data_IF_392380350429
#
_entry.id   IF_392380350429
#
_cell.length_a   1.000
_cell.length_b   1.000
_cell.length_c   1.000
_cell.angle_alpha   90.00
_cell.angle_beta   90.00
_cell.angle_gamma   90.00
#
_symmetry.space_group_name_H-M   'P 1'
#
loop_
_entity.id
_entity.type
_entity.pdbx_description
1 polymer ?
#
# COMPACT_ATOMS: atom_id res chain seq x y z
N UNK A 1 6.33 -0.08 10.91
CA UNK A 1 5.15 0.16 10.46
C UNK A 1 4.18 -0.64 9.90
N UNK A 2 3.06 -0.75 10.86
CA UNK A 2 1.95 -1.81 10.18
C UNK A 2 1.25 -1.76 9.13
N UNK A 3 0.77 -3.11 8.34
CA UNK A 3 -0.18 -2.84 6.96
C UNK A 3 -1.53 -2.61 7.27
N UNK A 4 -1.77 -2.72 8.75
CA UNK A 4 -3.36 -1.87 9.07
C UNK A 4 -3.22 -0.49 9.30
N UNK A 5 -1.80 -0.28 9.60
CA UNK A 5 -1.97 1.51 9.67
C UNK A 5 -1.45 2.19 8.27
N UNK A 6 -1.00 1.47 7.38
CA UNK A 6 -1.46 2.12 5.98
C UNK A 6 -2.38 1.62 5.07
N UNK A 7 -3.33 0.54 5.67
CA UNK A 7 -4.69 0.71 4.94
C UNK A 7 -5.30 1.88 5.29
N UNK A 8 -5.32 2.41 7.34
CA UNK A 8 -6.31 3.15 7.64
C UNK A 8 -5.65 4.51 7.17
N UNK A 9 -4.21 4.48 7.13
CA UNK A 9 -3.81 6.25 6.33
C UNK A 9 -4.27 6.17 5.31
N UNK A 10 -3.97 5.57 4.47
CA UNK A 10 -4.77 5.17 2.85
C UNK A 10 -6.35 5.53 2.94
N UNK A 11 -7.07 4.74 3.64
CA UNK A 11 -8.25 4.97 3.81
C UNK A 11 -8.93 6.84 3.85
N UNK A 12 -7.80 7.20 5.05
CA UNK A 12 -7.98 8.83 4.91
C UNK A 12 -7.48 9.61 4.16
N UNK A 13 -7.26 9.12 3.03
CA UNK A 13 -6.23 9.91 1.73
C UNK A 13 -7.19 9.28 1.00
N UNK A 14 -8.58 8.12 0.99
CA UNK A 14 -9.50 8.35 -0.33
C UNK A 14 -10.02 9.34 -1.01
N UNK A 15 -10.23 10.50 -0.48
CA UNK A 15 -10.50 11.27 -1.38
C UNK A 15 -9.74 12.27 -2.16
N UNK A 16 -8.44 11.72 -2.58
CA UNK A 16 -7.51 11.65 -3.07
C UNK A 16 -7.78 11.52 -5.02
N UNK A 17 -8.69 9.97 -4.47
CA UNK A 17 -9.05 9.29 -5.55
C UNK A 17 -10.81 9.56 -5.53
N UNK A 18 -11.51 10.20 -6.49
CA UNK A 18 -13.02 9.83 -6.24
C UNK A 18 -14.09 9.54 -6.96
N UNK A 19 -13.73 8.93 -7.87
CA UNK A 19 -13.79 7.50 -8.51
C UNK A 19 -13.82 6.16 -7.46
N UNK A 20 -14.95 6.03 -6.84
CA UNK A 20 -15.29 4.50 -5.74
C UNK A 20 -14.57 3.15 -6.80
N UNK A 21 -14.74 3.23 -7.50
CA UNK A 21 -14.86 1.72 -8.52
C UNK A 21 -12.58 1.67 -8.06
N UNK A 22 -12.48 2.79 -8.87
CA UNK A 22 -10.75 2.87 -8.89
C UNK A 22 -10.16 2.61 -7.16
N UNK A 23 -10.70 3.73 -6.45
CA UNK A 23 -10.47 3.58 -5.11
C UNK A 23 -10.56 1.82 -4.87
N UNK A 24 -11.59 0.97 -4.50
CA UNK A 24 -11.87 -0.11 -4.31
C UNK A 24 -10.37 -1.07 -5.42
N UNK A 25 -10.02 -0.88 -6.20
CA UNK A 25 -9.18 -1.43 -7.43
C UNK A 25 -7.53 -1.41 -6.62
N UNK A 26 -7.93 0.19 -6.24
CA UNK A 26 -6.41 0.42 -5.40
C UNK A 26 -6.43 0.09 -3.85
N UNK A 27 -6.94 0.04 -2.93
CA UNK A 27 -7.17 -0.76 -1.70
C UNK A 27 -6.94 -2.33 -2.07
N UNK A 28 -7.67 -3.05 -2.78
CA UNK A 28 -7.15 -4.33 -3.46
C UNK A 28 -5.69 -4.39 -3.42
N UNK A 29 -5.44 -3.77 -3.92
CA UNK A 29 -3.86 -3.96 -4.92
C UNK A 29 -2.89 -3.59 -3.24
N UNK A 30 -3.28 -2.81 -2.48
CA UNK A 30 -2.38 -2.03 -1.30
C UNK A 30 -2.63 -3.97 -0.64
N UNK A 31 -3.73 -4.40 -0.22
CA UNK A 31 -4.35 -5.65 0.45
C UNK A 31 -3.25 -6.73 -0.23
N UNK A 32 -3.28 -6.77 -1.30
CA UNK A 32 -2.41 -8.15 -2.20
C UNK A 32 -0.85 -7.61 -2.02
N UNK A 33 -0.44 -6.19 -2.17
CA UNK A 33 1.09 -6.10 -1.79
C UNK A 33 1.40 -6.15 -0.35
N UNK A 34 0.67 -6.14 0.78
CA UNK A 34 0.90 -6.47 1.83
C UNK A 34 1.54 -7.74 2.45
N UNK A 35 0.44 -8.62 1.40
CA UNK A 35 1.19 -10.40 1.43
C UNK A 35 1.80 -11.39 0.72
N UNK A 36 3.25 -9.63 0.40
CA UNK A 36 4.36 -10.55 -0.39
C UNK A 36 5.33 -10.61 0.63
N UNK A 37 5.89 -11.90 0.66
CA UNK A 37 6.70 -12.54 1.35
C UNK A 37 8.07 -12.45 1.11
N UNK A 38 8.91 -11.80 0.32
CA UNK A 38 10.09 -11.08 0.51
C UNK A 38 10.30 -9.43 -0.33
N UNK A 39 11.17 -9.13 -0.05
CA UNK A 39 11.96 -7.81 -0.33
C UNK A 39 11.99 -8.22 -2.37
N UNK A 40 12.49 -8.68 -2.73
CA UNK A 40 12.15 -8.63 -4.26
C UNK A 40 11.20 -8.51 -5.01
N UNK A 41 10.35 -9.22 -4.34
CA UNK A 41 9.12 -9.74 -5.09
C UNK A 41 8.06 -8.17 -4.65
N UNK A 42 8.53 -8.28 -3.20
CA UNK A 42 7.89 -6.67 -2.65
C UNK A 42 8.21 -5.11 -3.83
N UNK A 43 9.79 -5.31 -3.86
CA UNK A 43 9.64 -4.25 -5.17
C UNK A 43 9.03 -4.14 -6.16
N UNK A 44 9.06 -5.73 -6.85
CA UNK A 44 8.56 -5.65 -8.34
C UNK A 44 7.44 -5.55 -8.07
N UNK A 45 6.42 -6.01 -7.21
CA UNK A 45 4.95 -5.56 -6.82
C UNK A 45 4.57 -4.05 -6.36
N UNK A 46 5.45 -3.45 -5.98
CA UNK A 46 5.36 -1.92 -5.99
C UNK A 46 5.36 -1.15 -6.69
N UNK A 47 6.24 -1.53 -7.52
CA UNK A 47 6.75 -0.85 -9.06
C UNK A 47 5.81 -1.30 -9.92
N UNK A 48 5.05 -2.86 -10.06
CA UNK A 48 3.56 -2.82 -11.04
C UNK A 48 2.57 -2.11 -10.68
N UNK A 49 1.98 -1.92 -8.77
CA UNK A 49 1.48 -1.47 -8.69
C UNK A 49 1.19 0.05 -9.36
N UNK A 50 2.23 0.75 -9.29
CA UNK A 50 2.68 2.41 -9.44
C UNK A 50 2.26 2.71 -10.97
N UNK A 51 2.86 1.38 -11.57
CA UNK A 51 2.68 1.84 -13.05
C UNK A 51 1.47 1.13 -13.76
N UNK A 52 0.35 0.74 -13.10
CA UNK A 52 -1.08 0.50 -13.20
C UNK A 52 -0.94 1.81 -13.13
N UNK A 53 -1.23 2.57 -12.36
CA UNK A 53 -2.16 3.65 -12.22
C UNK A 53 -1.11 5.03 -12.57
N UNK A 54 -0.70 5.33 -13.80
CA UNK A 54 0.46 5.71 -13.75
C UNK A 54 -0.57 6.56 -15.08
N UNK A 55 -1.08 5.78 -15.87
CA UNK A 55 -1.87 6.37 -17.07
C UNK A 55 -2.85 7.41 -16.86
N UNK A 56 -3.46 7.24 -15.41
CA UNK A 56 -5.02 8.07 -15.13
C UNK A 56 -4.19 8.93 -14.39
N UNK A 57 -4.50 10.26 -14.96
CA UNK A 57 -4.24 11.12 -14.31
C UNK A 57 -5.20 11.76 -12.69
N UNK A 58 -6.62 11.36 -12.26
CA UNK A 58 -7.32 11.39 -11.30
C UNK A 58 -6.24 10.81 -10.40
N UNK A 59 -5.81 10.00 -10.39
CA UNK A 59 -5.21 8.99 -9.77
C UNK A 59 -3.39 9.36 -9.28
N UNK A 60 -3.15 10.77 -9.66
CA UNK A 60 -1.36 11.10 -9.47
C UNK A 60 -1.18 11.78 -8.50
N UNK A 61 -2.27 12.23 -7.60
CA UNK A 61 -2.10 12.92 -6.27
C UNK A 61 -1.94 11.66 -4.85
N UNK A 62 -3.18 10.93 -4.89
CA UNK A 62 -2.49 9.26 -4.33
C UNK A 62 -1.42 8.79 -4.32
N UNK A 63 -1.30 8.37 -5.76
CA UNK A 63 -0.04 7.87 -6.03
C UNK A 63 1.02 8.46 -5.66
N UNK A 64 0.94 9.44 -5.82
CA UNK A 64 2.63 10.43 -5.32
C UNK A 64 2.80 9.79 -3.84
N UNK A 65 1.15 10.42 -3.27
CA UNK A 65 1.08 10.37 -1.46
C UNK A 65 1.70 9.00 -1.34
N UNK A 66 1.01 7.84 -1.89
CA UNK A 66 1.40 6.57 -1.29
C UNK A 66 2.86 5.60 -2.09
N UNK A 67 3.74 6.33 -2.65
CA UNK A 67 4.76 6.06 -2.74
C UNK A 67 5.77 6.87 -2.30
N UNK A 68 5.52 7.73 -2.54
CA UNK A 68 6.43 9.02 -1.30
C UNK A 68 6.27 8.64 0.51
N UNK A 69 5.10 8.67 0.88
CA UNK A 69 4.72 7.30 2.39
C UNK A 69 5.28 6.60 2.46
N UNK A 70 5.14 5.49 1.37
CA UNK A 70 4.76 3.54 2.07
C UNK A 70 5.69 3.22 0.95
N UNK A 71 6.62 3.49 -0.38
CA UNK A 71 7.27 3.21 -0.79
C UNK A 71 8.46 3.69 -0.47
N UNK A 72 8.58 5.02 -0.39
CA UNK A 72 9.89 5.59 -0.23
C UNK A 72 10.45 5.96 1.28
N UNK A 73 9.57 6.49 2.51
CA UNK A 73 9.69 6.55 3.48
C UNK A 73 9.68 5.34 4.54
N UNK A 74 8.68 4.99 4.53
CA UNK A 74 7.89 3.71 5.26
C UNK A 74 8.00 1.98 4.37
N UNK A 75 8.88 2.13 3.68
CA UNK A 75 8.54 0.29 2.96
C UNK A 75 8.37 -0.94 3.75
N UNK A 76 9.27 -1.03 5.44
CA UNK A 76 8.80 -2.23 5.82
C UNK A 76 7.32 -2.58 6.47
N UNK A 77 6.27 -2.08 6.04
CA UNK A 77 5.17 -2.98 6.40
C UNK A 77 4.23 -4.03 6.05
N UNK A 78 5.00 -4.91 4.91
CA UNK A 78 4.68 -5.84 4.12
C UNK A 78 4.83 -7.38 5.23
N UNK A 79 4.36 -8.49 4.67
CA UNK A 79 4.41 -9.64 5.64
C UNK A 79 5.83 -10.20 5.89
N UNK A 80 6.41 -10.30 4.36
CA UNK A 80 7.48 -10.37 4.43
C UNK A 80 8.68 -9.40 4.93
N UNK A 81 8.75 -8.59 5.16
CA UNK A 81 9.39 -7.48 5.85
C UNK A 81 9.85 -7.89 7.36
N UNK A 82 9.56 -8.65 7.96
CA UNK A 82 9.18 -8.82 9.37
C UNK A 82 8.80 -10.57 9.25
N UNK A 83 9.72 -11.30 8.71
CA UNK A 83 9.61 -12.26 8.64
C UNK A 83 9.87 -13.26 9.97
N UNK A 84 8.97 -13.98 10.38
CA UNK A 84 8.80 -14.33 12.54
C UNK A 84 8.10 -14.00 13.02
N UNK A 85 7.18 -12.64 12.56
CA UNK A 85 6.64 -12.20 13.20
C UNK A 85 5.03 -12.17 12.80
N UNK A 86 4.29 -12.21 13.94
CA UNK A 86 2.91 -12.77 13.80
C UNK A 86 1.92 -11.03 13.30
N UNK A 87 1.45 -11.49 11.97
CA UNK A 87 0.90 -10.61 11.22
C UNK A 87 -0.88 -10.35 12.29
N UNK A 88 -1.05 -10.77 13.04
CA UNK A 88 -2.55 -10.42 13.96
C UNK A 88 -1.45 -9.55 15.10
N UNK A 89 -0.25 -9.19 15.63
CA UNK A 89 0.26 -8.57 16.34
C UNK A 89 -0.25 -6.52 15.46
N UNK A 90 0.17 -6.56 14.02
CA UNK A 90 -0.02 -5.47 13.49
C UNK A 90 -1.34 -4.99 13.55
N UNK A 91 -2.53 -5.47 14.00
CA UNK A 91 -3.60 -4.65 14.17
C UNK A 91 -4.41 -3.80 15.14
N UNK A 92 -3.12 -4.38 16.55
CA UNK A 92 -3.52 -4.19 17.22
C UNK A 92 -2.72 -2.62 17.99
N UNK A 93 -2.80 -1.51 17.03
CA UNK A 93 -2.58 -0.46 17.53
C UNK A 93 -3.55 0.72 18.08
N UNK A 94 -3.48 0.94 19.12
CA UNK A 94 -4.71 1.49 20.17
C UNK A 94 -4.80 3.24 19.56
#
# INVERSE_FOLDING_TARGET
MCWAHVIRKSREHRKLVLNKEKWLAIEKDIVSLQLVFNDHLFGSAARLMIMRWTADKDLDAFRKYFEDQWLLSLPFWYEGSANLSPSTNNGLES
#
